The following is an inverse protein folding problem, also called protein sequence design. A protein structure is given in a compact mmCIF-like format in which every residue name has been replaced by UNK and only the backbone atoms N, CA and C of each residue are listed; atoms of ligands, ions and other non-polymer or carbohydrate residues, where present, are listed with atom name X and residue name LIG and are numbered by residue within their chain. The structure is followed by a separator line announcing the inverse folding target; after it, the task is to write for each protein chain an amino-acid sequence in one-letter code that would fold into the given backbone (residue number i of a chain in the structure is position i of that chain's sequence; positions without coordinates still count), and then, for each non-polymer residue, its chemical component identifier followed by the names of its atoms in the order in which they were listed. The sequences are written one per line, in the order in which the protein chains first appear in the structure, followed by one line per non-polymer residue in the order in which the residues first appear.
data_IF_940166016200
#
_entry.id   IF_940166016200
#
_cell.length_a   1.000
_cell.length_b   1.000
_cell.length_c   1.000
_cell.angle_alpha   90.00
_cell.angle_beta   90.00
_cell.angle_gamma   90.00
#
_symmetry.space_group_name_H-M   'P 1'
#
loop_
_entity.id
_entity.type
_entity.pdbx_description
1 polymer ?
#
# COMPACT_ATOMS: atom_id res chain seq x y z
N UNK A 1 17.89 7.51 4.78
CA UNK A 1 16.31 7.11 5.01
C UNK A 1 16.32 7.90 6.35
N UNK A 2 15.88 9.65 5.67
CA UNK A 2 15.45 10.45 6.66
C UNK A 2 14.48 10.31 7.59
N UNK A 3 14.56 10.01 8.77
CA UNK A 3 13.45 10.07 9.84
C UNK A 3 12.81 10.99 10.83
N UNK A 4 13.06 12.34 10.14
CA UNK A 4 12.62 13.60 10.40
C UNK A 4 11.58 13.78 9.75
N UNK A 5 11.36 13.29 8.60
CA UNK A 5 9.76 14.06 7.62
C UNK A 5 8.58 12.95 8.27
N UNK A 6 8.67 11.98 8.85
CA UNK A 6 7.53 11.18 9.42
C UNK A 6 7.13 11.97 10.82
N UNK A 7 7.59 12.52 11.85
CA UNK A 7 7.06 13.25 12.97
C UNK A 7 6.84 14.67 13.03
N UNK A 8 5.85 15.26 12.81
CA UNK A 8 5.57 16.24 12.64
C UNK A 8 5.04 16.50 14.86
N UNK A 9 5.27 18.19 14.81
CA UNK A 9 5.34 18.25 16.85
C UNK A 9 4.65 19.91 16.53
N UNK A 10 3.23 19.44 16.69
CA UNK A 10 1.98 20.52 17.06
C UNK A 10 1.56 20.96 18.48
N UNK A 11 1.92 21.75 19.21
CA UNK A 11 1.96 22.48 20.42
C UNK A 11 2.39 21.17 21.36
N UNK A 12 3.22 20.62 21.27
CA UNK A 12 3.53 19.78 22.11
C UNK A 12 3.62 18.27 22.14
N UNK A 13 3.00 17.88 21.02
CA UNK A 13 2.05 16.42 20.66
C UNK A 13 3.28 16.04 19.75
N UNK A 14 3.61 14.50 19.85
CA UNK A 14 4.10 14.26 18.26
C UNK A 14 2.95 13.43 17.46
N UNK A 15 2.57 13.65 15.98
CA UNK A 15 1.50 13.60 15.62
C UNK A 15 2.48 12.35 14.52
N UNK A 16 1.99 11.77 14.12
CA UNK A 16 2.27 10.11 12.86
C UNK A 16 1.47 10.86 11.96
N UNK A 17 2.16 11.32 11.08
CA UNK A 17 1.98 11.65 9.33
C UNK A 17 1.53 10.62 8.99
N UNK A 18 2.09 9.27 9.32
CA UNK A 18 1.87 7.86 8.02
C UNK A 18 1.31 7.24 9.21
N UNK A 19 0.27 6.42 8.09
CA UNK A 19 -0.91 5.07 8.89
C UNK A 19 1.00 3.67 9.70
N UNK A 20 0.20 3.19 10.37
CA UNK A 20 0.97 1.87 10.79
C UNK A 20 0.15 0.93 10.70
N UNK A 21 1.71 0.09 9.92
CA UNK A 21 0.53 -1.51 9.62
C UNK A 21 0.68 -2.26 10.13
N UNK A 22 -0.51 -2.62 10.70
CA UNK A 22 -1.60 -3.41 11.74
C UNK A 22 -0.99 -4.80 11.83
N UNK A 23 -0.06 -5.59 11.13
CA UNK A 23 0.42 -6.78 11.02
C UNK A 23 2.08 -6.71 12.08
N UNK A 24 2.34 -5.77 11.66
CA UNK A 24 4.11 -4.95 11.53
C UNK A 24 4.12 -4.22 12.90
N UNK A 25 3.20 -3.61 13.48
CA UNK A 25 3.19 -3.03 14.29
C UNK A 25 3.43 -1.17 14.53
N UNK A 26 3.59 -0.33 14.99
CA UNK A 26 3.51 0.70 15.32
C UNK A 26 5.07 1.33 15.07
N UNK A 27 6.02 0.25 14.49
CA UNK A 27 7.51 0.81 13.80
C UNK A 27 7.20 0.80 12.35
N UNK A 28 6.58 0.05 11.69
CA UNK A 28 6.26 0.34 10.51
C UNK A 28 5.40 1.11 10.13
N UNK A 29 5.76 2.05 9.23
CA UNK A 29 5.09 2.66 8.28
C UNK A 29 4.38 2.45 6.98
N UNK A 30 3.12 2.42 6.60
CA UNK A 30 2.89 2.14 5.02
C UNK A 30 3.32 3.63 4.37
N UNK A 31 3.88 2.82 3.31
CA UNK A 31 4.73 3.78 2.35
C UNK A 31 3.25 4.40 1.34
N UNK A 32 3.34 5.48 1.36
CA UNK A 32 2.02 6.43 0.41
C UNK A 32 1.86 6.14 -1.03
N UNK A 33 1.63 5.31 -1.49
CA UNK A 33 1.54 5.21 -3.49
C UNK A 33 0.39 6.16 -3.54
N UNK A 34 0.14 6.43 -4.47
CA UNK A 34 -0.97 6.87 -5.26
C UNK A 34 -2.41 6.16 -5.28
N UNK A 35 -1.79 4.87 -5.73
CA UNK A 35 -3.18 3.96 -5.39
C UNK A 35 -3.21 3.46 -4.36
N UNK A 36 -2.23 3.17 -3.61
CA UNK A 36 -2.38 2.00 -2.55
C UNK A 36 -1.16 2.44 -1.10
N UNK A 37 -1.56 1.83 -0.32
CA UNK A 37 -0.25 2.11 0.88
C UNK A 37 -0.24 0.68 1.13
N UNK A 38 1.56 0.21 0.49
CA UNK A 38 2.16 -1.40 0.97
C UNK A 38 2.94 -1.18 2.36
N UNK A 39 3.01 -2.02 2.91
CA UNK A 39 4.16 -2.50 3.92
C UNK A 39 5.52 -2.97 3.43
N UNK A 40 6.57 -2.16 3.39
CA UNK A 40 7.37 -3.08 2.91
C UNK A 40 8.47 -3.85 3.70
N UNK A 41 7.87 -4.48 4.95
CA UNK A 41 8.08 -6.06 5.54
C UNK A 41 7.25 -7.00 5.41
N UNK A 42 6.15 -6.93 5.59
CA UNK A 42 4.99 -8.47 5.60
C UNK A 42 4.50 -8.12 3.75
N UNK A 43 4.75 -6.74 3.03
CA UNK A 43 3.69 -7.09 1.99
C UNK A 43 2.10 -6.73 1.87
N UNK A 44 2.14 -6.39 2.82
CA UNK A 44 0.34 -5.62 3.62
C UNK A 44 0.49 -4.49 2.34
N UNK A 45 -0.61 -4.88 1.69
CA UNK A 45 -1.14 -3.64 0.62
C UNK A 45 -2.62 -3.08 0.91
N UNK A 46 -2.94 -1.99 1.39
CA UNK A 46 -4.51 -1.47 0.84
C UNK A 46 -4.86 -0.21 0.10
N UNK A 47 -5.42 -0.76 -1.17
CA UNK A 47 -5.48 -0.14 -2.09
C UNK A 47 -6.58 1.23 -1.62
N UNK A 48 -6.40 2.65 -1.87
CA UNK A 48 -7.00 3.39 -2.05
C UNK A 48 -8.43 3.10 -2.99
N UNK A 49 -9.28 2.83 -2.38
CA UNK A 49 -10.24 2.57 -3.69
C UNK A 49 -11.10 4.07 -4.02
N UNK A 50 -10.75 4.45 -5.05
CA UNK A 50 -11.36 4.98 -5.52
C UNK A 50 -12.44 5.05 -6.09
N UNK A 51 -13.96 5.38 -5.68
CA UNK A 51 -15.16 4.54 -6.36
C UNK A 51 -15.08 5.07 -7.29
N UNK A 52 -15.90 4.06 -8.95
CA UNK A 52 -16.11 4.46 -9.43
C UNK A 52 -15.32 4.78 -10.82
N UNK A 53 -14.57 4.33 -11.60
CA UNK A 53 -14.32 3.74 -12.52
C UNK A 53 -14.30 2.18 -12.96
N UNK A 54 -15.58 1.94 -13.89
CA UNK A 54 -15.36 0.56 -14.48
C UNK A 54 -14.47 0.39 -15.80
N UNK A 55 -13.37 0.17 -15.65
CA UNK A 55 -12.30 0.25 -16.57
C UNK A 55 -12.65 -1.41 -16.76
N UNK A 56 -13.01 -1.88 -18.10
CA UNK A 56 -13.00 -3.66 -18.63
C UNK A 56 -11.83 -4.18 -18.07
N UNK A 57 -12.25 -4.84 -17.36
CA UNK A 57 -11.58 -5.77 -16.97
C UNK A 57 -11.01 -6.78 -17.94
N UNK A 58 -10.26 -7.06 -18.74
CA UNK A 58 -9.36 -7.36 -19.93
C UNK A 58 -9.57 -8.53 -19.19
N UNK A 59 -10.00 -9.97 -20.21
CA UNK A 59 -10.29 -10.96 -19.90
C UNK A 59 -8.89 -11.83 -19.34
N UNK A 60 -9.09 -12.36 -19.05
CA UNK A 60 -7.41 -13.35 -18.15
C UNK A 60 -6.98 -14.21 -19.31
N UNK A 61 -5.96 -13.99 -19.77
CA UNK A 61 -5.54 -14.31 -20.80
C UNK A 61 -5.36 -15.91 -20.63
N UNK A 62 -6.20 -16.72 -21.95
CA UNK A 62 -6.51 -17.75 -21.71
C UNK A 62 -5.24 -18.97 -21.22
N UNK A 63 -5.12 -20.01 -20.65
CA UNK A 63 -4.03 -20.73 -20.34
C UNK A 63 -3.15 -21.40 -22.02
N UNK A 64 -2.64 -21.03 -22.24
CA UNK A 64 -1.96 -21.54 -23.21
C UNK A 64 -1.80 -23.19 -23.37
N UNK A 65 -2.91 -24.11 -24.36
CA UNK A 65 -3.14 -25.16 -24.27
C UNK A 65 -1.57 -25.52 -24.51
N UNK A 66 -0.93 -25.97 -23.89
CA UNK A 66 0.51 -26.60 -23.89
C UNK A 66 -0.01 -28.25 -24.83
N UNK A 67 0.01 -27.87 -25.69
CA UNK A 67 0.00 -29.33 -27.41
C UNK A 67 1.42 -30.00 -26.67
N UNK A 68 1.35 -31.42 -25.64
CA UNK A 68 2.10 -32.35 -25.75
C UNK A 68 2.30 -32.67 -27.30
N UNK A 69 3.12 -33.05 -28.54
CA UNK A 69 3.36 -33.63 -29.30
C UNK A 69 3.94 -34.65 -28.78
#
# INVERSE_FOLDING_TARGET
MNSSNYYKIEGGKLIRTHRSCPKCGPSYFLANHYDRWSCGKCGYAVFKRKGSTKTTRAPRRSPRKRSKA
#
